data_IF_725994694052
#
_entry.id   IF_725994694052
#
_cell.length_a   1.000
_cell.length_b   1.000
_cell.length_c   1.000
_cell.angle_alpha   90.00
_cell.angle_beta   90.00
_cell.angle_gamma   90.00
#
_symmetry.space_group_name_H-M   'P 1'
#
loop_
_entity.id
_entity.type
_entity.pdbx_description
1 polymer ?
#
# COMPACT_ATOMS: atom_id res chain seq x y z
N UNK A 1 15.86 -20.01 11.49
CA UNK A 1 14.64 -19.24 12.42
C UNK A 1 13.18 -19.79 11.81
N UNK A 2 12.32 -20.98 11.88
CA UNK A 2 11.48 -21.18 12.12
C UNK A 2 10.21 -19.63 11.67
N UNK A 3 10.12 -19.36 10.55
CA UNK A 3 9.19 -18.50 10.54
C UNK A 3 7.46 -18.80 11.78
N UNK A 4 6.98 -17.50 12.17
CA UNK A 4 5.81 -17.84 13.34
C UNK A 4 4.76 -18.29 12.69
N UNK A 5 3.59 -19.85 13.31
CA UNK A 5 2.96 -20.16 12.32
C UNK A 5 1.71 -19.49 12.09
N UNK A 6 1.62 -18.26 12.22
CA UNK A 6 0.51 -17.44 12.34
C UNK A 6 0.67 -15.87 12.39
N UNK A 7 1.46 -15.39 11.81
CA UNK A 7 1.40 -14.27 11.48
C UNK A 7 0.48 -14.08 9.99
N UNK A 8 -0.74 -13.30 10.49
CA UNK A 8 -1.65 -12.83 8.80
C UNK A 8 -0.69 -12.15 8.24
N UNK A 9 0.38 -11.82 8.10
CA UNK A 9 0.87 -10.87 7.15
C UNK A 9 1.17 -11.85 6.07
N UNK A 10 1.10 -10.82 4.95
CA UNK A 10 1.53 -11.32 3.43
C UNK A 10 3.25 -11.06 2.94
N UNK A 11 3.06 -12.54 2.28
CA UNK A 11 4.50 -12.79 1.89
C UNK A 11 4.14 -12.56 0.64
N UNK A 12 5.51 -12.42 -0.26
CA UNK A 12 5.78 -12.62 -1.88
C UNK A 12 5.17 -14.17 -2.17
N UNK A 13 4.50 -14.25 -3.07
CA UNK A 13 3.83 -15.38 -3.58
C UNK A 13 2.35 -15.88 -2.98
N UNK A 14 1.86 -14.85 -2.16
CA UNK A 14 0.48 -14.93 -1.03
C UNK A 14 -0.40 -14.48 -2.25
N UNK A 15 -1.47 -14.85 -2.31
CA UNK A 15 -2.61 -14.30 -3.63
C UNK A 15 -3.09 -13.13 -2.89
N UNK A 16 -2.44 -12.04 -4.06
CA UNK A 16 -2.77 -10.53 -3.23
C UNK A 16 -4.01 -10.42 -2.86
N UNK A 17 -5.42 -10.95 -3.22
CA UNK A 17 -7.08 -10.71 -2.54
C UNK A 17 -7.52 -9.70 -3.65
N UNK A 18 -8.17 -8.76 -3.36
CA UNK A 18 -8.75 -7.63 -3.85
C UNK A 18 -8.02 -6.61 -3.84
N UNK A 19 -6.32 -6.63 -3.26
CA UNK A 19 -5.83 -5.80 -3.39
C UNK A 19 -5.31 -5.13 -4.64
N UNK A 20 -5.18 -3.66 -5.00
CA UNK A 20 -4.25 -2.78 -5.92
C UNK A 20 -3.49 -2.29 -5.45
N UNK A 21 -2.17 -1.90 -6.57
CA UNK A 21 -0.41 -1.48 -6.11
C UNK A 21 -0.66 -0.34 -6.59
N UNK A 22 -0.02 0.54 -5.71
CA UNK A 22 0.30 1.82 -6.42
C UNK A 22 1.73 1.98 -6.28
N UNK A 23 2.65 2.37 -7.10
CA UNK A 23 3.87 2.85 -7.25
C UNK A 23 4.01 4.18 -6.75
N UNK A 24 4.98 4.68 -5.72
CA UNK A 24 4.78 5.99 -5.35
C UNK A 24 6.24 6.85 -5.18
N UNK A 25 6.99 7.64 -5.25
CA UNK A 25 7.87 8.36 -5.14
C UNK A 25 8.81 7.57 -5.85
N UNK A 26 8.52 7.27 -7.25
CA UNK A 26 9.64 6.26 -8.58
C UNK A 26 10.84 7.27 -9.25
N UNK A 27 10.09 8.45 -9.08
CA UNK A 27 11.40 9.57 -9.57
C UNK A 27 12.08 10.60 -8.79
N UNK A 28 11.44 10.75 -7.43
CA UNK A 28 12.14 11.19 -6.37
C UNK A 28 11.82 10.62 -4.65
N UNK A 29 12.20 10.65 -4.03
CA UNK A 29 12.44 10.47 -2.98
C UNK A 29 11.27 11.41 -1.72
N UNK A 30 10.43 10.81 -0.69
CA UNK A 30 9.35 11.52 -0.24
C UNK A 30 10.16 12.21 0.92
N UNK A 31 10.39 13.43 1.46
CA UNK A 31 10.79 13.40 3.14
C UNK A 31 9.58 13.12 4.22
N UNK A 32 10.20 12.33 5.20
CA UNK A 32 9.11 12.04 6.08
C UNK A 32 9.31 12.93 7.34
N UNK A 33 8.19 13.04 7.93
CA UNK A 33 8.26 14.21 9.11
C UNK A 33 9.01 14.01 10.46
N UNK A 34 8.82 12.79 10.43
CA UNK A 34 10.44 12.48 11.46
C UNK A 34 11.69 12.45 11.08
N UNK A 35 12.05 13.15 9.94
CA UNK A 35 13.86 12.91 9.37
C UNK A 35 13.84 11.75 8.34
N UNK A 36 14.31 12.01 7.41
CA UNK A 36 14.84 10.66 6.72
C UNK A 36 13.85 11.35 5.34
N UNK A 37 14.44 10.14 4.15
CA UNK A 37 13.80 10.20 2.72
C UNK A 37 13.02 8.45 2.36
N UNK A 38 12.09 8.43 2.28
CA UNK A 38 11.56 7.25 1.60
C UNK A 38 11.58 7.17 0.14
N UNK A 39 12.62 6.76 -0.84
CA UNK A 39 12.52 6.56 -2.42
C UNK A 39 11.74 5.02 -2.69
N UNK A 40 11.30 4.83 -3.96
CA UNK A 40 10.78 3.47 -4.60
C UNK A 40 9.23 3.01 -3.81
N UNK A 41 8.12 2.88 -3.23
CA UNK A 41 7.11 2.68 -2.45
C UNK A 41 6.17 2.23 -3.44
N UNK A 42 5.93 0.74 -3.11
CA UNK A 42 4.63 0.36 -3.71
C UNK A 42 3.62 0.21 -2.23
N UNK A 43 2.85 0.73 -1.99
CA UNK A 43 1.64 0.40 -1.63
C UNK A 43 0.38 -0.62 -2.07
N UNK A 44 0.21 -1.55 -1.46
CA UNK A 44 -0.68 -2.31 -1.93
C UNK A 44 -2.12 -1.62 -0.76
N UNK A 45 -3.27 -1.23 -1.82
CA UNK A 45 -4.55 -0.76 -1.43
C UNK A 45 -5.67 -1.58 -1.59
N UNK A 46 -7.03 -1.27 -0.95
CA UNK A 46 -8.35 -1.28 -1.28
C UNK A 46 -9.47 -0.44 -1.63
N UNK A 47 -10.22 -0.55 -2.18
CA UNK A 47 -11.01 0.55 -2.25
C UNK A 47 -12.68 0.29 -1.90
N UNK A 48 -13.96 0.43 -1.30
CA UNK A 48 -14.96 -0.28 -1.14
C UNK A 48 -15.99 1.33 -1.43
N UNK A 49 -16.84 0.57 -2.45
CA UNK A 49 -17.74 1.51 -2.59
C UNK A 49 -17.16 1.97 -4.32
N UNK A 50 -17.91 3.35 -4.87
CA UNK A 50 -17.76 3.78 -6.16
C UNK A 50 -17.71 5.43 -5.97
N UNK A 51 -16.67 5.83 -6.02
CA UNK A 51 -16.71 7.18 -6.08
C UNK A 51 -17.62 8.05 -6.94
N UNK A 52 -18.45 9.16 -5.86
CA UNK A 52 -19.31 9.81 -6.55
C UNK A 52 -19.01 11.15 -7.49
N UNK A 53 -19.85 11.61 -8.19
CA UNK A 53 -19.48 12.52 -9.57
C UNK A 53 -19.02 13.50 -8.78
N UNK A 54 -19.38 14.17 -7.74
CA UNK A 54 -19.16 15.56 -7.14
C UNK A 54 -17.75 15.24 -6.41
N UNK A 55 -17.52 13.80 -6.44
CA UNK A 55 -16.47 13.17 -5.40
C UNK A 55 -16.20 13.65 -4.31
N UNK A 56 -17.66 13.72 -3.40
CA UNK A 56 -17.76 14.41 -2.17
C UNK A 56 -17.66 12.96 -1.02
N UNK A 57 -17.53 11.82 -1.56
CA UNK A 57 -17.30 10.67 -0.84
C UNK A 57 -15.67 10.13 -0.53
N UNK A 58 -14.94 9.41 0.26
CA UNK A 58 -14.22 8.73 0.31
C UNK A 58 -14.28 7.50 0.17
N UNK A 59 -13.51 6.82 -1.22
CA UNK A 59 -13.47 5.95 -1.28
C UNK A 59 -12.33 4.91 -1.48
#
# INVERSE_FOLDING_TARGET
>A
MTPAPNSGAWRPGDPFGQRKFAELFASRPHALEAGGRVGDVTVAYETWGTLNSDRSNAV
#
